data_IF_897601202547
#
_entry.id   IF_897601202547
#
_cell.length_a   1.000
_cell.length_b   1.000
_cell.length_c   1.000
_cell.angle_alpha   90.00
_cell.angle_beta   90.00
_cell.angle_gamma   90.00
#
_symmetry.space_group_name_H-M   'P 1'
#
loop_
_entity.id
_entity.type
_entity.pdbx_description
1 polymer ?
#
# COMPACT_ATOMS: atom_id res chain seq x y z
N UNK A 1 -23.79 -12.19 -0.20
CA UNK A 1 -23.63 -11.19 -1.99
C UNK A 1 -22.58 -10.18 -1.51
N UNK A 2 -21.97 -10.56 -2.35
CA UNK A 2 -20.81 -9.00 -2.36
C UNK A 2 -21.37 -7.83 -3.08
N UNK A 3 -21.69 -6.77 -2.04
CA UNK A 3 -22.17 -5.58 -2.69
C UNK A 3 -21.09 -4.96 -3.94
N UNK A 4 -22.13 -4.86 -4.96
CA UNK A 4 -21.33 -4.15 -5.99
C UNK A 4 -21.16 -3.18 -5.61
N UNK A 5 -19.42 -2.35 -6.47
CA UNK A 5 -19.00 -1.46 -6.15
C UNK A 5 -19.58 -0.54 -7.31
N UNK A 6 -20.43 0.59 -6.52
CA UNK A 6 -20.83 1.82 -7.70
C UNK A 6 -20.60 3.34 -7.01
N UNK A 7 -19.51 3.54 -7.96
CA UNK A 7 -18.68 4.65 -7.51
C UNK A 7 -19.22 5.99 -6.64
N UNK A 8 -20.13 6.29 -7.77
CA UNK A 8 -21.24 7.45 -7.51
C UNK A 8 -22.39 7.26 -6.07
N UNK A 9 -22.81 5.79 -5.88
CA UNK A 9 -23.43 5.57 -4.93
C UNK A 9 -22.20 5.89 -3.94
N UNK A 10 -21.47 5.00 -3.93
CA UNK A 10 -20.07 4.64 -2.86
C UNK A 10 -20.11 5.82 -2.01
N UNK A 11 -19.66 6.95 -3.24
CA UNK A 11 -19.36 8.21 -3.29
C UNK A 11 -20.17 8.81 -2.04
N UNK A 12 -21.43 8.62 -2.57
CA UNK A 12 -22.52 9.70 -1.68
C UNK A 12 -23.34 8.79 -0.49
N UNK A 13 -22.87 7.77 -0.30
CA UNK A 13 -22.67 6.54 1.03
C UNK A 13 -21.88 7.13 1.61
N UNK A 14 -20.65 7.25 1.50
CA UNK A 14 -19.69 7.56 1.87
C UNK A 14 -19.60 9.49 2.63
N UNK A 15 -20.46 10.19 1.79
CA UNK A 15 -20.35 11.59 2.31
C UNK A 15 -21.03 11.75 3.26
N UNK A 16 -22.55 10.63 3.07
CA UNK A 16 -23.27 10.68 4.30
C UNK A 16 -23.12 10.33 5.72
N UNK A 17 -22.39 8.76 5.31
CA UNK A 17 -22.15 8.46 7.09
C UNK A 17 -20.84 8.18 7.20
N UNK A 18 -19.96 7.95 6.19
CA UNK A 18 -18.24 7.73 6.33
C UNK A 18 -17.93 8.71 7.19
N UNK A 19 -17.64 10.04 6.54
CA UNK A 19 -16.83 11.39 6.55
C UNK A 19 -16.59 11.94 7.82
N UNK A 20 -17.81 11.92 8.00
CA UNK A 20 -17.63 12.22 9.57
C UNK A 20 -16.83 11.75 10.58
N UNK A 21 -17.14 10.02 10.14
CA UNK A 21 -16.62 9.08 11.40
C UNK A 21 -15.07 9.05 11.08
N UNK A 22 -14.71 9.84 9.37
CA UNK A 22 -12.96 9.22 8.82
C UNK A 22 -12.43 10.70 9.45
N UNK A 23 -13.59 11.73 8.94
CA UNK A 23 -12.92 12.85 9.63
C UNK A 23 -12.82 13.06 11.24
N UNK A 24 -13.39 12.34 11.67
CA UNK A 24 -13.25 12.73 13.61
C UNK A 24 -11.84 11.91 14.10
N UNK A 25 -10.76 12.76 14.04
CA UNK A 25 -9.56 12.35 14.37
C UNK A 25 -9.01 12.26 16.16
N UNK A 26 -9.19 11.71 16.64
CA UNK A 26 -9.11 11.77 18.14
C UNK A 26 -8.20 10.62 18.41
N UNK A 27 -6.61 10.99 18.57
CA UNK A 27 -5.66 10.43 18.47
C UNK A 27 -5.12 10.28 20.11
N UNK A 28 -6.01 11.36 20.77
CA UNK A 28 -5.07 11.08 22.23
C UNK A 28 -5.82 10.00 22.91
N UNK A 29 -6.93 9.49 22.53
CA UNK A 29 -7.65 8.44 23.24
C UNK A 29 -7.13 7.31 23.15
N UNK A 30 -5.88 7.27 21.69
CA UNK A 30 -5.59 5.81 21.19
C UNK A 30 -4.16 5.63 22.58
N UNK A 31 -3.94 4.36 23.67
CA UNK A 31 -2.68 4.26 24.09
C UNK A 31 -1.65 3.88 23.31
N UNK A 32 -0.25 4.33 23.80
CA UNK A 32 0.53 4.03 23.21
C UNK A 32 0.83 2.69 22.37
N UNK A 33 0.67 1.80 22.80
CA UNK A 33 0.23 0.61 22.46
C UNK A 33 -0.16 0.39 20.73
N UNK A 34 -1.74 0.98 20.99
CA UNK A 34 -2.28 1.00 19.68
C UNK A 34 -2.31 1.71 18.51
N UNK A 35 -1.16 2.71 18.82
CA UNK A 35 -1.06 4.02 17.77
C UNK A 35 -0.90 3.85 16.64
N UNK A 36 0.22 2.64 16.21
CA UNK A 36 0.65 2.32 14.77
C UNK A 36 -0.80 1.86 13.74
N UNK A 37 -1.48 0.99 14.81
CA UNK A 37 -2.55 0.09 14.01
C UNK A 37 -3.61 1.11 13.75
N UNK A 38 -3.94 1.90 14.78
CA UNK A 38 -5.00 3.19 14.70
C UNK A 38 -4.96 4.35 13.41
N UNK A 39 -3.69 4.51 13.53
CA UNK A 39 -3.31 5.82 12.82
C UNK A 39 -3.22 4.50 11.30
N UNK A 40 -2.60 3.71 10.77
CA UNK A 40 -2.99 2.93 9.50
C UNK A 40 -4.30 2.36 9.39
N UNK A 41 -5.77 2.27 10.37
CA UNK A 41 -6.78 2.18 10.20
C UNK A 41 -7.27 3.54 9.25
N UNK A 42 -6.84 4.90 9.80
CA UNK A 42 -7.22 5.94 9.31
C UNK A 42 -7.03 5.81 7.92
N UNK A 43 -5.65 5.91 7.94
CA UNK A 43 -4.83 5.71 6.30
C UNK A 43 -6.01 4.79 5.19
N UNK A 44 -6.16 4.15 5.66
CA UNK A 44 -7.37 2.52 5.07
C UNK A 44 -8.30 3.65 4.33
N UNK A 45 -9.13 4.84 5.35
CA UNK A 45 -10.22 4.81 5.57
C UNK A 45 -9.64 5.94 4.40
N UNK A 46 -8.79 6.80 4.66
CA UNK A 46 -8.33 8.23 3.54
C UNK A 46 -7.96 8.04 2.23
N UNK A 47 -7.84 6.42 1.69
CA UNK A 47 -7.06 6.29 0.79
C UNK A 47 -8.72 5.71 -0.08
N UNK A 48 -9.13 5.33 0.38
CA UNK A 48 -10.73 5.18 -0.38
C UNK A 48 -11.48 6.72 -0.26
N UNK A 49 -11.65 7.40 0.54
CA UNK A 49 -11.61 8.89 0.22
C UNK A 49 -11.17 9.48 -0.97
N UNK A 50 -10.17 9.17 -1.04
CA UNK A 50 -9.19 9.33 -2.43
C UNK A 50 -9.63 8.76 -3.59
N UNK A 51 -10.14 7.19 -3.42
CA UNK A 51 -11.05 6.64 -4.84
C UNK A 51 -12.24 7.25 -5.02
N UNK A 52 -12.59 7.59 -4.03
CA UNK A 52 -14.59 7.90 -4.36
C UNK A 52 -14.51 9.78 -4.90
N UNK A 53 -12.95 10.59 -5.01
CA UNK A 53 -12.92 11.75 -5.26
C UNK A 53 -13.50 12.45 -4.75
N UNK A 54 -12.70 12.41 -3.35
CA UNK A 54 -12.95 13.07 -1.78
C UNK A 54 -11.92 13.66 -1.39
N UNK A 55 -10.83 13.98 -2.08
CA UNK A 55 -9.35 14.29 -1.61
C UNK A 55 -9.52 15.55 -0.57
N UNK A 56 -10.28 16.41 -1.36
CA UNK A 56 -10.50 17.65 -0.48
C UNK A 56 -11.01 17.48 0.80
N UNK A 57 -12.05 17.04 1.05
CA UNK A 57 -12.68 16.70 2.40
C UNK A 57 -11.93 15.98 3.05
N UNK A 58 -10.70 15.19 3.23
CA UNK A 58 -10.10 14.37 3.78
C UNK A 58 -8.68 14.89 3.81
N UNK A 59 -8.21 15.77 3.03
CA UNK A 59 -7.10 16.19 2.90
C UNK A 59 -6.87 16.51 4.46
N UNK A 60 -6.95 17.87 5.25
CA UNK A 60 -7.18 18.37 6.78
C UNK A 60 -6.89 17.10 7.32
N UNK A 61 -7.57 15.89 7.11
CA UNK A 61 -7.40 14.87 7.98
C UNK A 61 -5.95 14.18 8.04
N UNK A 62 -5.84 14.13 6.14
CA UNK A 62 -4.70 13.27 6.15
C UNK A 62 -2.98 14.52 7.08
N UNK A 63 -3.58 15.37 7.05
CA UNK A 63 -2.37 16.74 7.14
C UNK A 63 -2.17 16.26 8.92
N UNK A 64 -3.42 16.74 9.82
CA UNK A 64 -3.30 16.26 11.15
C UNK A 64 -3.12 14.83 11.02
N UNK A 65 -3.33 13.62 10.97
CA UNK A 65 -2.58 12.42 11.29
C UNK A 65 -0.99 12.65 11.19
N UNK A 66 -0.59 13.00 9.82
CA UNK A 66 1.17 13.04 9.44
C UNK A 66 1.88 13.97 10.82
N UNK A 67 0.99 15.29 10.68
CA UNK A 67 1.34 16.05 11.69
C UNK A 67 1.46 15.49 13.41
N UNK A 68 0.81 14.82 13.90
CA UNK A 68 0.43 14.12 15.18
C UNK A 68 1.56 12.97 15.27
N UNK A 69 1.65 12.33 14.00
CA UNK A 69 2.54 10.86 14.18
C UNK A 69 4.48 11.55 14.36
N UNK A 70 4.58 12.71 13.35
CA UNK A 70 5.89 13.33 13.48
C UNK A 70 6.20 14.02 14.96
N UNK A 71 5.46 14.17 15.52
CA UNK A 71 5.64 14.65 17.41
C UNK A 71 5.14 13.69 18.13
N UNK A 72 4.85 12.71 18.00
CA UNK A 72 4.59 11.58 18.61
C UNK A 72 6.36 10.91 19.14
N UNK A 73 6.62 10.02 19.98
CA UNK A 73 7.74 9.51 20.19
C UNK A 73 7.54 8.18 19.19
N UNK A 74 7.68 8.13 17.98
CA UNK A 74 8.11 6.43 16.89
C UNK A 74 7.99 5.15 18.15
N UNK A 75 6.95 4.16 17.39
CA UNK A 75 7.01 2.96 18.30
C UNK A 75 9.13 2.54 18.20
N UNK A 76 9.29 2.13 19.16
CA UNK A 76 10.50 0.78 19.08
C UNK A 76 10.69 0.24 17.94
N UNK A 77 12.02 0.60 17.78
CA UNK A 77 12.25 -0.14 15.97
C UNK A 77 12.82 -1.76 16.05
N UNK A 78 12.38 -2.70 17.13
CA UNK A 78 12.48 -4.02 17.40
C UNK A 78 13.28 -4.55 18.20
N UNK A 79 12.96 -5.56 19.81
CA UNK A 79 13.45 -6.31 20.54
C UNK A 79 12.83 -7.65 19.66
N UNK A 80 11.47 -7.35 19.17
CA UNK A 80 10.53 -8.75 18.81
C UNK A 80 9.49 -8.58 17.68
N UNK A 81 9.12 -8.98 17.47
CA UNK A 81 8.19 -9.79 15.90
C UNK A 81 6.85 -7.65 16.11
N UNK A 82 6.17 -8.04 17.10
CA UNK A 82 5.53 -7.05 17.57
C UNK A 82 6.02 -5.51 17.35
N UNK A 83 6.67 -5.52 18.01
CA UNK A 83 7.63 -4.14 18.18
C UNK A 83 8.09 -4.05 16.57
N UNK A 84 8.79 -4.43 15.76
CA UNK A 84 8.80 -4.73 14.28
C UNK A 84 7.23 -4.26 13.41
N UNK A 85 6.30 -4.65 14.01
CA UNK A 85 5.04 -4.81 13.45
C UNK A 85 4.75 -3.06 13.41
N UNK A 86 4.56 -2.81 14.51
CA UNK A 86 4.18 -1.56 15.23
C UNK A 86 5.22 -0.42 14.47
N UNK A 87 6.49 -0.68 14.27
CA UNK A 87 7.48 0.07 13.64
C UNK A 87 6.72 0.18 11.92
N UNK A 88 6.61 -1.16 11.18
CA UNK A 88 6.35 -1.17 9.92
C UNK A 88 5.24 -0.08 9.79
N UNK A 89 3.86 -0.61 10.56
CA UNK A 89 2.64 0.02 10.28
C UNK A 89 2.84 1.93 10.66
N UNK A 90 3.71 2.10 11.57
CA UNK A 90 4.18 3.44 11.76
C UNK A 90 4.59 4.60 10.65
N UNK A 91 5.44 3.70 10.16
CA UNK A 91 6.78 3.89 9.03
C UNK A 91 6.09 4.31 7.82
N UNK A 92 5.20 3.21 7.29
CA UNK A 92 4.37 3.11 5.97
C UNK A 92 3.39 4.05 5.99
N UNK A 93 2.60 3.87 6.98
CA UNK A 93 1.31 5.28 7.19
C UNK A 93 1.57 6.41 7.32
N UNK A 94 3.06 7.09 7.85
CA UNK A 94 3.85 8.39 7.64
C UNK A 94 3.95 8.87 6.39
N UNK A 95 4.48 7.74 5.41
CA UNK A 95 4.77 8.02 4.17
C UNK A 95 4.27 7.95 2.90
N UNK A 96 2.93 6.97 3.58
CA UNK A 96 1.69 7.04 2.67
C UNK A 96 0.90 8.44 2.93
N UNK A 97 0.78 8.76 3.86
CA UNK A 97 0.19 10.38 4.29
C UNK A 97 1.44 11.52 3.75
N UNK A 98 2.47 11.47 3.44
CA UNK A 98 3.49 12.44 3.01
C UNK A 98 2.92 12.41 1.77
N UNK A 99 2.75 11.35 0.89
CA UNK A 99 2.75 10.87 -0.53
C UNK A 99 1.15 11.71 -0.68
N UNK A 100 -0.02 11.02 -0.34
CA UNK A 100 -1.01 11.89 -0.51
C UNK A 100 -1.28 13.04 -0.21
N UNK A 101 -0.64 13.53 0.79
CA UNK A 101 -1.01 15.22 0.79
C UNK A 101 -0.15 16.16 -0.33
N UNK A 102 1.38 16.06 -0.59
CA UNK A 102 1.90 16.41 -1.35
C UNK A 102 2.46 16.03 -2.29
N UNK A 103 2.49 14.89 -2.54
CA UNK A 103 3.30 13.72 -3.79
C UNK A 103 4.48 13.53 -3.10
N UNK A 104 5.03 13.49 -2.13
CA UNK A 104 6.43 13.71 -1.46
C UNK A 104 6.77 11.67 -1.62
N UNK A 105 7.55 11.60 -2.32
CA UNK A 105 8.07 10.27 -2.43
C UNK A 105 8.52 9.28 -1.54
N UNK A 106 8.32 10.31 0.18
CA UNK A 106 8.85 9.59 1.03
C UNK A 106 9.62 8.37 0.96
N UNK A 107 11.15 8.27 0.54
CA UNK A 107 11.90 7.13 1.09
C UNK A 107 11.84 6.91 1.91
N UNK A 108 12.17 7.99 3.13
CA UNK A 108 12.86 7.37 4.03
C UNK A 108 12.14 6.91 4.79
N UNK A 109 10.81 7.10 4.80
CA UNK A 109 9.96 6.16 5.78
C UNK A 109 9.40 4.98 5.47
N UNK A 110 9.42 5.22 3.89
CA UNK A 110 9.66 4.07 3.20
C UNK A 110 10.62 2.76 3.34
N UNK A 111 11.79 3.47 3.97
CA UNK A 111 12.94 2.58 3.98
C UNK A 111 13.19 2.44 5.48
N UNK A 112 12.83 3.00 6.17
CA UNK A 112 12.58 2.43 7.67
C UNK A 112 11.02 1.88 8.14
N UNK A 113 10.38 1.46 7.06
CA UNK A 113 9.03 0.51 6.74
C UNK A 113 10.15 -0.40 6.51
N UNK A 114 10.41 -0.80 5.41
CA UNK A 114 11.29 -1.96 5.08
C UNK A 114 12.16 -2.45 6.21
N UNK A 115 12.66 -1.67 6.45
CA UNK A 115 13.80 -2.42 7.68
C UNK A 115 12.98 -3.37 8.91
N UNK A 116 12.39 -2.34 9.01
CA UNK A 116 11.31 -2.96 10.07
C UNK A 116 10.10 -4.24 9.72
N UNK A 117 10.33 -4.19 7.99
CA UNK A 117 9.10 -5.41 7.66
C UNK A 117 10.68 -6.37 7.64
N UNK A 118 11.66 -6.35 6.86
CA UNK A 118 12.67 -7.34 7.49
C UNK A 118 13.21 -7.88 8.53
N UNK A 119 13.23 -7.15 9.41
CA UNK A 119 13.66 -7.56 11.01
C UNK A 119 12.33 -8.90 11.49
N UNK A 120 10.97 -8.52 11.32
CA UNK A 120 10.07 -9.50 11.57
C UNK A 120 11.01 -10.26 10.65
N UNK A 121 10.94 -10.50 9.44
CA UNK A 121 11.66 -11.77 8.79
C UNK A 121 12.66 -12.14 9.36
N UNK A 122 13.72 -11.98 9.70
CA UNK A 122 15.07 -12.28 10.29
C UNK A 122 14.84 -12.93 11.96
N UNK A 123 13.34 -12.60 12.41
CA UNK A 123 13.21 -13.53 13.78
C UNK A 123 12.35 -14.76 13.33
N UNK A 124 11.38 -14.77 12.85
CA UNK A 124 10.31 -15.46 11.98
C UNK A 124 11.41 -16.66 11.62
N UNK A 125 12.88 -16.67 10.94
CA UNK A 125 14.02 -17.57 10.27
C UNK A 125 14.29 -18.15 11.43
N UNK A 126 14.43 -17.68 12.81
CA UNK A 126 14.98 -18.62 14.11
C UNK A 126 13.70 -19.04 14.89
N UNK A 127 12.63 -19.57 14.58
CA UNK A 127 11.71 -19.83 15.43
C UNK A 127 11.25 -21.22 14.90
N UNK A 128 10.81 -20.96 13.41
CA UNK A 128 10.16 -22.56 12.66
C UNK A 128 10.58 -22.53 11.39
N UNK A 129 11.35 -23.36 10.73
CA UNK A 129 12.33 -23.79 9.52
C UNK A 129 11.04 -24.52 9.21
N UNK A 130 10.18 -24.97 8.87
CA UNK A 130 9.31 -25.37 7.63
C UNK A 130 7.84 -24.92 7.77
N UNK A 131 7.61 -23.50 8.69
CA UNK A 131 6.02 -23.44 9.23
C UNK A 131 6.25 -21.82 7.55
N UNK A 132 7.10 -21.45 7.52
CA UNK A 132 7.65 -20.62 7.26
C UNK A 132 7.35 -19.76 5.37
N UNK A 133 7.00 -20.54 4.84
CA UNK A 133 6.99 -20.27 2.70
C UNK A 133 5.87 -19.58 2.64
N UNK A 134 4.87 -20.17 3.57
CA UNK A 134 3.38 -19.83 3.36
C UNK A 134 3.39 -18.69 3.65
N UNK A 135 3.13 -18.02 4.92
CA UNK A 135 3.24 -16.42 5.61
C UNK A 135 3.87 -16.20 4.77
N UNK A 136 5.64 -16.36 4.75
CA UNK A 136 6.43 -15.65 3.82
C UNK A 136 6.11 -14.99 2.55
N UNK A 137 5.16 -15.64 1.63
CA UNK A 137 4.43 -15.44 0.69
C UNK A 137 2.89 -14.04 1.19
N UNK A 138 2.46 -14.38 1.81
CA UNK A 138 1.54 -13.19 2.36
C UNK A 138 2.07 -11.90 2.52
N UNK A 139 3.50 -12.26 3.00
CA UNK A 139 4.70 -11.12 3.31
C UNK A 139 5.33 -10.75 2.40
N UNK A 140 5.40 -11.48 1.21
CA UNK A 140 5.66 -10.91 0.01
C UNK A 140 4.91 -9.15 -0.81
N UNK A 141 3.47 -9.89 -0.10
CA UNK A 141 2.47 -8.83 -0.99
C UNK A 141 2.71 -7.91 -0.42
N UNK A 142 3.01 -7.80 0.33
CA UNK A 142 3.27 -6.27 1.57
C UNK A 142 4.56 -5.80 0.98
N UNK A 143 5.71 -6.46 1.07
CA UNK A 143 6.75 -5.88 1.40
C UNK A 143 7.44 -5.54 -0.45
N UNK A 144 6.82 -6.27 -1.27
CA UNK A 144 7.44 -5.49 -2.76
C UNK A 144 7.11 -4.51 -3.50
N UNK A 145 5.30 -3.77 -2.86
CA UNK A 145 5.62 -2.30 -3.31
C UNK A 145 5.68 -1.25 -1.94
N UNK A 146 6.18 -1.61 -1.04
CA UNK A 146 6.99 -1.21 -0.18
C UNK A 146 8.43 -1.23 -0.17
N UNK A 147 9.16 -2.16 -0.77
CA UNK A 147 10.88 -2.13 -1.87
C UNK A 147 10.56 -1.33 -2.24
N UNK A 148 9.78 -1.30 -3.46
CA UNK A 148 9.87 -0.76 -4.22
C UNK A 148 9.54 1.07 -4.35
N UNK A 149 8.38 1.70 -3.40
CA UNK A 149 8.64 2.92 -3.10
C UNK A 149 9.89 3.67 -1.77
N UNK A 150 10.96 2.14 -1.19
CA UNK A 150 11.36 2.34 -0.51
C UNK A 150 12.93 2.57 -1.58
N UNK A 151 12.73 2.01 -3.01
CA UNK A 151 13.99 2.18 -3.80
C UNK A 151 14.71 1.17 -3.12
N UNK A 152 14.24 -0.46 -2.58
CA UNK A 152 15.07 -0.85 -2.09
C UNK A 152 15.03 -2.42 -2.73
N UNK A 153 15.23 -2.17 -3.79
CA UNK A 153 14.97 -3.08 -4.70
C UNK A 153 15.64 -4.40 -5.05
N UNK A 154 17.29 -4.52 -4.11
CA UNK A 154 18.21 -5.86 -3.55
C UNK A 154 17.05 -6.51 -2.57
N UNK A 155 16.70 -5.97 -1.34
CA UNK A 155 16.12 -6.31 -0.33
C UNK A 155 14.97 -6.91 -1.13
N UNK A 156 13.85 -6.46 -1.82
CA UNK A 156 13.06 -7.30 -2.30
C UNK A 156 13.20 -8.51 -2.95
N UNK A 157 14.14 -8.40 -3.76
CA UNK A 157 14.67 -9.87 -4.15
C UNK A 157 15.24 -10.84 -3.27
N UNK A 158 16.01 -10.47 -2.35
CA UNK A 158 16.56 -11.28 -0.80
C UNK A 158 15.17 -11.94 -0.72
N UNK A 159 14.52 -11.12 -0.74
CA UNK A 159 12.79 -11.58 0.13
C UNK A 159 12.06 -12.65 -0.58
N UNK A 160 12.03 -12.04 -2.07
CA UNK A 160 11.69 -12.91 -3.02
C UNK A 160 12.88 -14.74 -2.60
N UNK A 161 13.41 -14.53 -2.87
CA UNK A 161 14.90 -15.88 -3.35
C UNK A 161 14.37 -16.37 -1.82
N UNK A 162 14.18 -16.09 -0.38
CA UNK A 162 14.36 -16.85 1.22
C UNK A 162 13.23 -17.28 0.81
N UNK A 163 11.78 -16.35 0.58
CA UNK A 163 10.73 -17.17 0.27
C UNK A 163 10.27 -18.04 -0.49
N UNK A 164 11.64 -18.59 -1.16
CA UNK A 164 11.11 -19.43 -2.41
C UNK A 164 10.34 -19.40 -3.59
N UNK A 165 10.45 -18.02 -3.94
CA UNK A 165 9.65 -17.30 -4.76
C UNK A 165 10.08 -17.37 -6.23
N UNK A 166 9.58 -18.62 -7.07
CA UNK A 166 10.41 -18.91 -8.37
C UNK A 166 9.26 -18.46 -9.20
N UNK A 167 9.95 -18.68 -10.79
CA UNK A 167 9.23 -18.23 -11.86
C UNK A 167 8.09 -19.52 -12.35
N UNK A 168 8.29 -20.35 -11.31
CA UNK A 168 7.43 -22.01 -11.52
C UNK A 168 6.40 -22.02 -10.66
N UNK A 169 4.61 -22.39 -11.56
CA UNK A 169 3.54 -22.54 -11.08
C UNK A 169 3.52 -22.54 -9.56
N UNK A 170 3.32 -21.48 -8.75
CA UNK A 170 2.63 -21.51 -7.36
C UNK A 170 1.38 -22.32 -7.04
N UNK A 171 1.16 -22.85 -6.03
CA UNK A 171 -0.22 -22.93 -5.38
C UNK A 171 -1.14 -21.45 -5.18
N UNK A 172 -0.36 -20.75 -5.28
CA UNK A 172 -0.82 -19.53 -4.54
C UNK A 172 -2.22 -19.23 -5.33
N UNK A 173 -3.29 -18.30 -4.86
CA UNK A 173 -4.13 -17.87 -5.61
C UNK A 173 -3.92 -17.19 -6.66
N UNK A 174 -4.10 -17.00 -8.07
CA UNK A 174 -3.96 -16.02 -9.59
C UNK A 174 -3.62 -14.89 -9.23
N UNK A 175 -4.56 -14.27 -8.63
CA UNK A 175 -4.56 -12.76 -8.07
C UNK A 175 -3.20 -12.43 -7.25
N UNK A 176 -2.97 -13.25 -6.31
CA UNK A 176 -1.70 -13.06 -5.13
C UNK A 176 -0.51 -13.63 -6.28
N UNK A 177 -0.91 -14.24 -7.33
CA UNK A 177 0.51 -14.72 -8.06
C UNK A 177 0.70 -13.51 -8.97
N UNK A 178 -0.20 -12.57 -9.30
CA UNK A 178 -0.35 -11.75 -10.52
C UNK A 178 0.87 -10.60 -9.73
N UNK A 179 0.77 -10.27 -8.34
CA UNK A 179 0.87 -9.11 -7.90
C UNK A 179 2.89 -9.57 -7.12
N UNK A 180 2.77 -11.06 -7.22
CA UNK A 180 3.91 -11.47 -6.69
C UNK A 180 5.02 -11.27 -7.91
N UNK A 181 4.47 -11.76 -9.08
CA UNK A 181 5.10 -12.11 -9.98
C UNK A 181 5.89 -10.55 -10.94
N UNK A 182 4.82 -9.38 -10.60
CA UNK A 182 5.09 -8.72 -11.26
C UNK A 182 6.11 -7.58 -10.54
N UNK A 183 5.79 -7.96 -8.68
CA UNK A 183 6.60 -7.16 -8.37
C UNK A 183 8.13 -7.37 -8.42
N UNK A 184 8.57 -9.05 -8.01
CA UNK A 184 10.01 -9.37 -8.53
C UNK A 184 10.49 -8.75 -9.73
N UNK A 185 9.37 -9.08 -10.76
CA UNK A 185 10.02 -8.76 -11.88
C UNK A 185 10.43 -7.05 -12.17
N UNK A 186 9.54 -6.42 -11.39
CA UNK A 186 9.88 -4.69 -11.13
C UNK A 186 11.33 -4.36 -10.49
N UNK A 187 11.34 -5.11 -9.24
CA UNK A 187 12.70 -4.83 -8.31
C UNK A 187 14.03 -5.65 -9.92
N UNK A 188 13.59 -6.62 -10.39
CA UNK A 188 14.58 -6.71 -10.95
C UNK A 188 15.06 -5.82 -11.84
N UNK A 189 13.98 -5.87 -12.90
CA UNK A 189 14.76 -4.39 -13.68
C UNK A 189 14.53 -2.86 -13.45
N UNK A 190 14.53 -2.88 -11.82
CA UNK A 190 15.24 -1.41 -11.43
C UNK A 190 16.81 -1.85 -11.17
N UNK A 191 16.51 -2.98 -10.55
CA UNK A 191 18.00 -3.17 -10.11
C UNK A 191 19.44 -3.35 -10.89
N UNK A 192 18.40 -3.42 -12.06
CA UNK A 192 19.52 -4.02 -12.97
C UNK A 192 19.51 -2.92 -14.16
N UNK A 193 19.14 -1.51 -13.36
CA UNK A 193 19.65 -0.31 -13.95
C UNK A 193 17.99 -0.17 -15.10
N UNK A 194 16.74 -0.40 -15.08
CA UNK A 194 16.17 -0.22 -16.19
C UNK A 194 15.50 1.05 -15.59
N UNK A 195 14.10 1.48 -16.29
CA UNK A 195 13.57 2.68 -15.82
C UNK A 195 12.43 2.67 -15.79
N UNK A 196 11.11 3.24 -15.17
CA UNK A 196 10.04 2.71 -14.88
C UNK A 196 9.09 3.51 -16.10
N UNK A 197 9.71 3.13 -17.27
CA UNK A 197 9.33 3.67 -18.43
C UNK A 197 7.78 2.84 -19.11
N UNK A 198 7.10 2.89 -20.08
CA UNK A 198 5.66 2.58 -20.84
C UNK A 198 5.74 0.89 -20.55
N UNK A 199 6.82 0.08 -20.59
CA UNK A 199 6.80 -1.35 -20.78
C UNK A 199 6.46 -1.68 -19.37
N UNK A 200 7.37 -0.85 -18.54
CA UNK A 200 7.11 -1.12 -16.92
C UNK A 200 5.77 -0.82 -16.32
N UNK A 201 5.10 0.43 -17.35
CA UNK A 201 3.65 1.06 -16.60
C UNK A 201 2.72 -0.08 -17.43
N UNK A 202 2.75 -0.55 -18.69
CA UNK A 202 1.75 -1.57 -19.40
C UNK A 202 2.01 -3.10 -18.84
N UNK A 203 3.19 -3.77 -18.10
CA UNK A 203 3.09 -4.56 -17.26
C UNK A 203 1.88 -4.69 -15.70
N UNK A 204 2.97 -3.53 -15.46
CA UNK A 204 1.98 -3.02 -14.14
C UNK A 204 0.18 -3.48 -14.27
N UNK A 205 -0.15 -2.47 -15.41
CA UNK A 205 -1.56 -2.63 -15.72
C UNK A 205 -2.01 -4.17 -15.98
N UNK A 206 -1.60 -4.34 -16.38
CA UNK A 206 -2.08 -5.93 -16.80
C UNK A 206 -1.81 -7.00 -15.65
N UNK A 207 -1.00 -6.35 -14.35
CA UNK A 207 -1.24 -7.25 -13.04
C UNK A 207 -2.39 -6.21 -12.53
N UNK A 208 -2.93 -5.23 -12.84
CA UNK A 208 -3.76 -4.35 -11.92
C UNK A 208 -5.14 -4.94 -12.40
N UNK A 209 -5.38 -4.97 -13.96
CA UNK A 209 -6.51 -5.63 -14.29
C UNK A 209 -6.73 -7.22 -13.90
N UNK A 210 -5.61 -7.67 -13.32
CA UNK A 210 -6.23 -8.84 -12.55
C UNK A 210 -7.01 -8.69 -11.41
N UNK A 211 -6.59 -7.75 -10.69
CA UNK A 211 -6.41 -7.88 -8.82
C UNK A 211 -6.86 -6.43 -8.40
N UNK A 212 -7.44 -5.32 -9.24
CA UNK A 212 -7.70 -4.20 -8.99
C UNK A 212 -9.39 -3.74 -7.60
N UNK A 213 -9.93 -4.59 -8.83
CA UNK A 213 -11.63 -4.94 -8.69
C UNK A 213 -11.93 -5.99 -7.34
N UNK A 214 -10.66 -6.94 -7.13
CA UNK A 214 -11.51 -7.72 -5.95
C UNK A 214 -10.24 -7.48 -4.65
N UNK A 215 -9.20 -6.73 -4.71
CA UNK A 215 -8.53 -6.56 -4.00
C UNK A 215 -8.93 -5.00 -3.07
N UNK A 216 -9.04 -3.79 -4.03
CA UNK A 216 -9.35 -2.57 -3.84
C UNK A 216 -10.50 -2.62 -3.09
N UNK A 217 -11.69 -3.26 -3.33
CA UNK A 217 -13.02 -3.04 -3.37
C UNK A 217 -13.29 -4.10 -2.49
N UNK A 218 -13.47 -5.27 -3.01
CA UNK A 218 -14.34 -6.99 -2.13
C UNK A 218 -13.22 -6.78 -0.43
N UNK A 219 -11.87 -6.61 -0.49
CA UNK A 219 -11.47 -7.26 0.44
C UNK A 219 -10.95 -5.79 1.23
N UNK A 220 -10.86 -4.38 0.49
CA UNK A 220 -10.40 -3.56 1.63
C UNK A 220 -8.81 -2.78 1.70
N UNK A 221 -7.95 -3.69 0.44
CA UNK A 221 -6.85 -3.91 0.64
C UNK A 221 -6.29 -1.75 0.08
N UNK A 222 -6.85 -1.22 0.66
CA UNK A 222 -6.59 0.30 -0.02
C UNK A 222 -4.84 0.53 -0.23
N UNK A 223 -4.60 0.27 1.30
CA UNK A 223 -3.16 1.01 1.48
C UNK A 223 -2.31 0.45 0.20
N UNK A 224 -2.15 -1.39 0.04
CA UNK A 224 -1.45 -2.06 -1.10
C UNK A 224 -1.50 -1.65 -2.09
N UNK A 225 -3.31 -1.58 -2.50
CA UNK A 225 -3.53 -1.21 -3.82
C UNK A 225 -2.74 0.20 -3.97
N UNK A 226 -2.95 1.77 -2.99
CA UNK A 226 -2.37 2.59 -3.14
C UNK A 226 -0.83 2.57 -3.44
N UNK A 227 -0.17 1.44 -3.13
CA UNK A 227 1.67 1.39 -3.36
C UNK A 227 1.58 1.12 -4.26
N UNK A 228 1.11 0.03 -4.79
CA UNK A 228 0.94 -0.23 -6.27
C UNK A 228 0.90 0.59 -7.45
N UNK A 229 -0.27 1.34 -7.00
CA UNK A 229 -1.03 2.85 -8.00
C UNK A 229 0.58 3.80 -7.94
N UNK A 230 1.12 4.39 -6.99
CA UNK A 230 2.53 4.68 -6.57
C UNK A 230 3.39 4.45 -7.52
N UNK A 231 3.94 3.23 -6.94
CA UNK A 231 4.95 2.46 -7.58
C UNK A 231 4.81 2.45 -9.31
N UNK A 232 3.63 1.96 -9.49
CA UNK A 232 3.33 1.89 -11.16
C UNK A 232 2.76 3.38 -12.24
N UNK A 233 2.28 3.85 -11.74
CA UNK A 233 1.72 5.82 -11.74
C UNK A 233 2.58 6.83 -11.79
N UNK A 234 2.84 6.70 -10.15
CA UNK A 234 3.12 8.26 -9.82
C UNK A 234 4.60 7.96 -10.08
N UNK A 235 5.74 7.46 -9.51
CA UNK A 235 7.23 6.94 -9.92
C UNK A 235 7.52 6.73 -11.23
N UNK A 236 6.69 6.43 -11.79
CA UNK A 236 6.85 6.56 -13.42
C UNK A 236 6.67 7.91 -14.12
N UNK A 237 5.81 8.62 -13.04
CA UNK A 237 5.76 9.98 -13.92
C UNK A 237 4.35 9.92 -14.95
N UNK A 238 3.93 9.10 -14.70
CA UNK A 238 2.71 8.55 -15.36
C UNK A 238 1.46 9.85 -14.91
N UNK A 239 0.86 10.10 -13.50
CA UNK A 239 0.44 10.66 -12.77
C UNK A 239 1.39 11.88 -12.24
N UNK A 240 1.06 13.16 -12.29
CA UNK A 240 1.90 14.14 -11.27
C UNK A 240 1.42 14.46 -9.87
N UNK A 241 -0.21 13.78 -9.59
CA UNK A 241 -0.76 14.29 -8.39
C UNK A 241 -0.78 12.56 -7.44
N UNK A 242 -0.66 12.55 -6.31
CA UNK A 242 -1.31 11.72 -5.40
C UNK A 242 -3.16 11.08 -6.28
N UNK A 243 -3.80 12.24 -6.30
CA UNK A 243 -5.49 11.88 -7.05
C UNK A 243 -5.73 11.25 -7.98
N UNK A 244 -4.48 12.36 -8.88
CA UNK A 244 -4.95 11.45 -10.40
C UNK A 244 -3.91 10.28 -10.47
N UNK A 245 -3.08 9.72 -9.63
CA UNK A 245 -3.07 8.77 -9.43
C UNK A 245 -3.87 7.42 -8.84
N UNK A 246 -4.37 8.10 -7.79
CA UNK A 246 -5.25 6.81 -7.09
C UNK A 246 -6.54 6.50 -8.09
N UNK A 247 -7.07 7.84 -8.82
CA UNK A 247 -7.94 7.94 -9.68
C UNK A 247 -7.82 7.04 -10.95
N UNK A 248 -6.29 6.84 -11.35
CA UNK A 248 -5.96 6.08 -12.27
C UNK A 248 -6.34 4.42 -11.95
N UNK A 249 -6.44 4.35 -11.00
CA UNK A 249 -7.11 2.33 -10.47
C UNK A 249 -8.43 2.47 -11.32
N UNK A 250 -9.53 3.34 -11.65
CA UNK A 250 -10.75 2.88 -12.84
C UNK A 250 -10.00 2.27 -14.03
N UNK A 251 -9.15 2.90 -13.95
CA UNK A 251 -8.66 2.23 -15.95
C UNK A 251 -8.52 0.79 -16.22
N UNK A 252 -8.07 0.19 -14.89
CA UNK A 252 -7.72 -1.11 -14.50
C UNK A 252 -8.73 -2.02 -13.83
N UNK A 253 -10.17 -1.45 -13.45
CA UNK A 253 -11.41 -1.82 -12.64
C UNK A 253 -12.10 -2.37 -13.86
N UNK A 254 -11.77 -3.50 -13.78
CA UNK A 254 -12.98 -4.87 -15.05
C UNK A 254 -14.22 -4.78 -14.30
N UNK A 255 -15.36 -4.00 -15.21
CA UNK A 255 -16.58 -4.19 -14.37
C UNK A 255 -17.03 -3.00 -14.09
N UNK A 256 -16.57 -2.01 -13.89
CA UNK A 256 -16.74 -1.20 -12.95
C UNK A 256 -16.30 0.51 -14.26
N UNK A 257 -17.61 1.30 -14.09
CA UNK A 257 -17.42 2.55 -15.43
C UNK A 257 -16.78 3.35 -14.41
N UNK A 258 -16.21 4.15 -15.42
CA UNK A 258 -15.36 4.91 -14.67
C UNK A 258 -16.19 6.71 -14.22
N UNK A 259 -16.17 6.75 -12.89
CA UNK A 259 -17.29 7.50 -12.58
C UNK A 259 -16.92 9.19 -13.18
N UNK A 260 -17.82 10.55 -13.05
CA UNK A 260 -17.47 11.50 -13.55
C UNK A 260 -16.49 12.15 -12.74
N UNK A 261 -16.53 12.37 -11.19
CA UNK A 261 -15.44 12.91 -10.86
C UNK A 261 -13.99 12.19 -10.61
N UNK A 262 -13.76 11.12 -11.61
CA UNK A 262 -12.86 10.41 -12.02
C UNK A 262 -11.85 10.50 -13.23
N UNK A 263 -12.48 11.39 -14.17
CA UNK A 263 -12.20 12.27 -15.23
C UNK A 263 -11.37 13.69 -15.03
N UNK A 264 -10.16 13.28 -14.53
CA UNK A 264 -9.33 14.59 -14.48
C UNK A 264 -7.91 14.13 -15.06
#
# INVERSE_FOLDING_TARGET
MSRVFEPEEDRQFYLDLHLLRVTKFEPEKTGPFNRSNYVSMRLGDLIEAHLLGLRDQVLPTARALAAWMEVQPYPAEGKDTDESFRAYQWWQTLGLCKWLIEGDPAVAEFTRASEADWRQWDQFDRLEPNGAKLLMREGLELALPLNLAARRYGVALRLCREAGLTTQPSSAPAIVRAELMYGQWACRYLAEGGKPDAAYVAKGEEMLRKVMTERFIANGYHTRMAMWLKAIYHDSGVTRTPEETILKAYDTMIGVEKPAFARI
#
